data_IF_892876678935
#
_entry.id   IF_892876678935
#
_cell.length_a   1.000
_cell.length_b   1.000
_cell.length_c   1.000
_cell.angle_alpha   90.00
_cell.angle_beta   90.00
_cell.angle_gamma   90.00
#
_symmetry.space_group_name_H-M   'P 1'
#
loop_
_entity.id
_entity.type
_entity.pdbx_description
1 polymer ?
#
# COMPACT_ATOMS: atom_id res chain seq x y z
N UNK A 1 -5.81 12.56 9.57
CA UNK A 1 -4.86 11.08 10.17
C UNK A 1 -5.28 10.29 9.19
N UNK A 2 -3.87 10.26 8.17
CA UNK A 2 -4.47 9.23 7.27
C UNK A 2 -4.37 7.60 7.75
N UNK A 3 -4.80 7.32 7.24
CA UNK A 3 -5.65 5.67 7.82
C UNK A 3 -4.51 4.27 6.62
N UNK A 4 -3.56 4.93 6.06
CA UNK A 4 -2.69 3.76 5.22
C UNK A 4 -1.74 3.29 6.34
N UNK A 5 -1.73 2.06 6.17
CA UNK A 5 -0.90 0.82 6.91
C UNK A 5 0.46 0.39 6.19
N UNK A 6 1.57 0.97 6.45
CA UNK A 6 2.99 0.50 6.04
C UNK A 6 3.51 -1.03 6.25
N UNK A 7 3.48 -1.50 5.36
CA UNK A 7 3.65 -3.07 5.45
C UNK A 7 5.36 -3.47 6.12
N UNK A 8 5.78 -4.00 6.50
CA UNK A 8 6.52 -4.81 7.22
C UNK A 8 7.01 -6.05 7.03
N UNK A 9 6.33 -6.72 7.02
CA UNK A 9 6.23 -8.26 5.90
C UNK A 9 5.36 -8.93 5.18
N UNK A 10 5.61 -10.03 4.49
CA UNK A 10 5.28 -10.52 3.94
C UNK A 10 3.82 -11.17 4.80
N UNK A 11 3.92 -12.19 5.40
CA UNK A 11 2.73 -12.24 6.67
C UNK A 11 1.73 -11.02 6.83
N UNK A 12 2.11 -9.95 7.32
CA UNK A 12 1.16 -8.60 7.70
C UNK A 12 0.31 -8.38 6.47
N UNK A 13 0.71 -8.74 5.27
CA UNK A 13 0.45 -8.53 4.15
C UNK A 13 -0.86 -9.28 3.43
N UNK A 14 -0.48 -10.35 3.80
CA UNK A 14 -1.07 -11.63 3.24
C UNK A 14 -2.39 -11.76 4.58
N UNK A 15 -2.48 -11.44 5.83
CA UNK A 15 -3.50 -11.28 6.90
C UNK A 15 -4.56 -10.02 6.43
N UNK A 16 -3.79 -8.94 5.68
CA UNK A 16 -4.86 -7.62 5.17
C UNK A 16 -5.42 -8.29 4.26
N UNK A 17 -4.93 -8.82 3.42
CA UNK A 17 -5.83 -9.89 2.27
C UNK A 17 -6.37 -10.66 2.43
N UNK A 18 -6.43 -11.24 3.82
CA UNK A 18 -7.52 -12.11 4.18
C UNK A 18 -8.68 -11.62 4.68
N UNK A 19 -8.54 -10.41 5.44
CA UNK A 19 -9.14 -9.88 6.57
C UNK A 19 -9.99 -8.54 5.89
N UNK A 20 -9.84 -7.74 4.59
CA UNK A 20 -10.44 -7.09 4.13
C UNK A 20 -11.31 -7.17 2.87
N UNK A 21 -12.19 -7.13 2.53
CA UNK A 21 -12.87 -7.18 1.28
C UNK A 21 -12.07 -6.50 0.01
N UNK A 22 -11.72 -5.30 0.61
CA UNK A 22 -10.86 -4.52 -0.57
C UNK A 22 -9.64 -4.35 -0.16
N UNK A 23 -8.71 -4.11 -0.90
CA UNK A 23 -7.24 -3.92 -0.03
C UNK A 23 -6.50 -2.74 -1.68
N UNK A 24 -6.19 -1.66 -1.37
CA UNK A 24 -5.93 -0.60 -2.14
C UNK A 24 -4.08 -0.66 -1.61
N UNK A 25 -3.27 -1.11 -2.66
CA UNK A 25 -1.97 -1.22 -2.10
C UNK A 25 -1.39 -0.40 -2.88
N UNK A 26 -0.17 0.71 -2.55
CA UNK A 26 0.22 1.63 -2.66
C UNK A 26 1.87 1.21 -2.99
N UNK A 27 2.17 0.57 -3.99
CA UNK A 27 3.82 0.17 -4.32
C UNK A 27 4.84 1.31 -4.45
N UNK A 28 5.29 1.73 -3.06
CA UNK A 28 6.02 2.99 -3.71
C UNK A 28 7.81 2.44 -3.35
N UNK A 29 8.56 4.04 -3.68
CA UNK A 29 10.11 3.56 -3.11
C UNK A 29 10.17 4.79 -2.92
N UNK A 30 10.97 4.77 -1.95
CA UNK A 30 12.15 6.30 -1.42
C UNK A 30 12.71 7.25 -1.90
N UNK A 31 12.95 7.01 -3.31
CA UNK A 31 13.90 7.94 -4.28
C UNK A 31 12.76 7.91 -5.79
N UNK A 32 11.44 7.41 -5.38
CA UNK A 32 10.94 7.68 -6.68
C UNK A 32 9.85 9.26 -6.65
N UNK A 33 10.87 9.74 -7.11
CA UNK A 33 10.24 11.67 -7.53
C UNK A 33 8.76 11.50 -7.91
N UNK A 34 7.99 11.04 -8.86
CA UNK A 34 6.67 11.06 -9.05
C UNK A 34 5.76 10.42 -8.09
N UNK A 35 6.70 9.52 -7.39
CA UNK A 35 5.52 9.07 -5.89
C UNK A 35 5.32 9.76 -5.23
N UNK A 36 6.01 11.04 -4.64
CA UNK A 36 6.01 12.04 -3.98
C UNK A 36 4.59 12.77 -4.34
N UNK A 37 3.90 12.91 -5.45
CA UNK A 37 2.99 13.58 -5.93
C UNK A 37 1.58 13.06 -5.40
N UNK A 38 1.63 11.84 -5.75
CA UNK A 38 0.55 10.95 -5.61
C UNK A 38 0.41 10.19 -3.84
N UNK A 39 1.60 9.93 -3.56
CA UNK A 39 1.39 9.92 -1.88
C UNK A 39 0.38 10.99 -0.90
N UNK A 40 0.01 12.31 -1.13
CA UNK A 40 -0.74 12.86 -0.41
C UNK A 40 -2.21 12.78 -1.19
N UNK A 41 -2.13 12.65 -2.35
CA UNK A 41 -4.20 11.60 -2.58
C UNK A 41 -3.97 10.93 -1.91
N UNK A 42 -3.05 9.54 -2.20
CA UNK A 42 -3.20 8.31 -1.71
C UNK A 42 -3.88 8.48 -0.02
N UNK A 43 -3.34 9.49 0.65
CA UNK A 43 -3.63 9.49 1.76
C UNK A 43 -4.82 10.33 2.33
N UNK A 44 -5.39 10.91 1.46
CA UNK A 44 -6.47 11.65 1.21
C UNK A 44 -7.38 10.74 1.32
N UNK A 45 -7.43 9.97 0.32
CA UNK A 45 -8.32 8.77 -0.23
C UNK A 45 -8.16 7.87 0.96
N UNK A 46 -7.54 7.40 1.36
CA UNK A 46 -7.63 6.51 2.67
C UNK A 46 -8.58 7.46 3.70
N UNK A 47 -8.48 8.71 4.09
CA UNK A 47 -8.89 9.08 5.15
C UNK A 47 -10.36 9.24 4.87
N UNK A 48 -10.64 9.49 3.51
CA UNK A 48 -12.26 9.06 2.92
C UNK A 48 -12.92 7.77 2.98
N UNK A 49 -11.92 6.81 2.74
CA UNK A 49 -12.34 5.20 2.25
C UNK A 49 -12.20 4.59 2.92
N UNK A 50 -11.26 4.80 3.94
CA UNK A 50 -10.95 3.43 4.76
C UNK A 50 -11.83 3.27 5.66
N UNK A 51 -12.56 2.02 5.47
CA UNK A 51 -13.86 1.17 6.21
C UNK A 51 -13.02 0.10 6.94
N UNK A 52 -13.06 -0.07 8.64
CA UNK A 52 -13.01 -1.48 8.78
C UNK A 52 -13.16 -2.85 8.70
N UNK A 53 -12.22 -3.71 8.23
CA UNK A 53 -12.75 -5.01 7.54
C UNK A 53 -13.93 -4.74 6.14
N UNK A 54 -13.65 -3.79 5.60
CA UNK A 54 -14.39 -3.33 3.96
C UNK A 54 -12.85 -2.59 3.18
N UNK A 55 -12.76 -1.78 3.47
CA UNK A 55 -11.40 -1.21 2.58
C UNK A 55 -10.03 -1.24 3.35
N UNK A 56 -9.03 -1.85 3.13
CA UNK A 56 -7.75 -0.75 3.66
C UNK A 56 -6.63 -0.56 2.77
N UNK A 57 -6.44 0.81 3.10
CA UNK A 57 -4.87 1.26 2.34
C UNK A 57 -3.55 1.10 2.97
N UNK A 58 -2.64 0.01 2.19
CA UNK A 58 -1.51 -0.20 2.10
C UNK A 58 -0.57 0.23 1.38
N UNK A 59 0.80 0.44 2.48
CA UNK A 59 2.29 1.25 1.60
C UNK A 59 2.85 0.12 1.55
N UNK A 60 3.72 -0.68 0.64
CA UNK A 60 4.60 -1.30 0.04
C UNK A 60 5.89 -0.82 -0.47
N UNK A 61 6.50 -0.87 0.50
CA UNK A 61 8.09 -0.26 0.20
C UNK A 61 8.61 -1.53 -0.66
N UNK A 62 9.16 -1.46 -2.49
CA UNK A 62 9.48 -2.21 -2.95
C UNK A 62 11.24 -2.18 -2.62
N UNK A 63 11.88 -1.53 -2.45
CA UNK A 63 13.17 -1.96 -2.37
C UNK A 63 13.35 -3.17 -0.65
N UNK A 64 12.37 -2.94 0.40
CA UNK A 64 12.42 -4.17 1.40
C UNK A 64 11.48 -4.71 1.13
N UNK A 65 10.59 -5.08 0.48
CA UNK A 65 9.72 -5.98 -0.14
C UNK A 65 9.69 -6.36 -1.23
N UNK A 66 11.07 -6.79 -1.88
CA UNK A 66 10.93 -7.44 -3.23
C UNK A 66 10.12 -8.44 -3.56
N UNK A 67 10.24 -9.28 -3.02
CA UNK A 67 9.08 -10.37 -2.58
C UNK A 67 7.62 -10.34 -3.00
N UNK A 68 7.03 -9.20 -2.18
CA UNK A 68 5.60 -8.97 -2.12
C UNK A 68 5.94 -8.63 -3.81
N UNK A 69 6.06 -7.49 -4.02
CA UNK A 69 6.21 -6.50 -5.41
C UNK A 69 6.31 -7.44 -6.89
N UNK A 70 7.19 -8.55 -6.94
CA UNK A 70 7.82 -9.84 -7.49
C UNK A 70 6.46 -10.58 -7.54
N UNK A 71 5.95 -11.04 -6.88
CA UNK A 71 4.61 -11.83 -6.89
C UNK A 71 3.57 -10.90 -7.78
N UNK A 72 3.05 -9.77 -7.37
CA UNK A 72 2.31 -9.12 -8.17
C UNK A 72 2.79 -8.45 -9.45
N UNK A 73 3.87 -8.56 -10.32
CA UNK A 73 4.31 -8.63 -11.25
C UNK A 73 4.22 -6.61 -11.08
N UNK A 74 4.88 -5.76 -10.07
CA UNK A 74 4.87 -4.68 -9.98
C UNK A 74 6.41 -4.40 -11.14
N UNK A 75 5.77 -3.62 -12.07
CA UNK A 75 6.79 -2.75 -13.36
C UNK A 75 6.94 -1.78 -13.37
N UNK A 76 6.04 -1.06 -12.72
CA UNK A 76 5.96 0.78 -12.24
C UNK A 76 5.53 0.91 -11.03
N UNK A 77 6.13 2.10 -10.24
CA UNK A 77 5.95 2.74 -9.07
C UNK A 77 5.21 4.36 -9.17
N UNK A 78 4.51 4.18 -7.89
CA UNK A 78 3.97 5.70 -7.84
C UNK A 78 3.28 5.71 -6.83
#
# INVERSE_FOLDING_TARGET
MSKTVAINSLQQFNEYLQTSHIVVTDFYADWCGPCRLVAPLYEQLSAHLSTPKQITFLKVNVDNHKEIASKYAVTAYV
#
